data_IF_194595839413
#
_entry.id   IF_194595839413
#
_cell.length_a   1.000
_cell.length_b   1.000
_cell.length_c   1.000
_cell.angle_alpha   90.00
_cell.angle_beta   90.00
_cell.angle_gamma   90.00
#
_symmetry.space_group_name_H-M   'P 1'
#
loop_
_entity.id
_entity.type
_entity.pdbx_description
1 polymer ?
#
# COMPACT_ATOMS: atom_id res chain seq x y z
N UNK A 1 53.19 6.73 40.25
CA UNK A 1 52.18 5.79 40.56
C UNK A 1 52.29 5.15 41.71
N UNK A 2 51.28 5.90 42.79
CA UNK A 2 51.56 5.09 44.12
C UNK A 2 51.36 4.19 44.66
N UNK A 3 51.62 3.28 44.87
CA UNK A 3 51.76 1.93 45.45
C UNK A 3 50.46 1.55 46.51
N UNK A 4 49.68 1.12 45.83
CA UNK A 4 48.34 1.12 47.23
C UNK A 4 47.95 -0.49 46.78
N UNK A 5 48.23 -1.10 47.70
CA UNK A 5 47.79 -2.34 48.04
C UNK A 5 46.54 -3.24 48.41
N UNK A 6 45.70 -2.20 48.50
CA UNK A 6 44.19 -2.58 49.27
C UNK A 6 43.22 -2.07 47.90
N UNK A 7 43.63 -1.32 47.09
CA UNK A 7 42.89 -1.16 46.12
C UNK A 7 43.42 -0.83 44.85
N UNK A 8 43.45 -1.77 43.70
CA UNK A 8 43.72 -1.42 42.30
C UNK A 8 42.81 -0.74 41.58
N UNK A 9 43.24 0.50 41.11
CA UNK A 9 42.62 1.38 40.76
C UNK A 9 42.68 1.40 39.30
N UNK A 10 43.76 0.79 38.90
CA UNK A 10 44.31 0.50 37.51
C UNK A 10 43.43 -0.68 36.75
N UNK A 11 42.86 -2.23 37.58
CA UNK A 11 41.92 -2.85 37.66
C UNK A 11 40.62 -2.02 37.36
N UNK A 12 40.24 -1.65 38.40
CA UNK A 12 38.83 -0.78 38.38
C UNK A 12 38.50 0.06 37.17
N UNK A 13 39.52 0.25 37.44
CA UNK A 13 39.66 1.43 35.44
C UNK A 13 39.39 0.73 34.10
N UNK A 14 40.26 -0.50 34.15
CA UNK A 14 40.45 -0.92 33.35
C UNK A 14 39.26 -1.62 32.95
N UNK A 15 38.28 -2.41 34.13
CA UNK A 15 37.50 -2.96 34.44
C UNK A 15 35.96 -2.19 33.68
N UNK A 16 36.03 -0.68 34.20
CA UNK A 16 35.18 0.26 33.69
C UNK A 16 34.87 -0.20 32.40
N UNK A 17 36.34 0.30 31.55
CA UNK A 17 36.47 0.50 30.24
C UNK A 17 35.75 -0.79 29.17
N UNK A 18 36.17 -2.05 30.12
CA UNK A 18 35.37 -3.04 29.34
C UNK A 18 34.53 -3.36 29.12
N UNK A 19 33.65 -2.66 30.49
CA UNK A 19 31.86 -2.97 30.77
C UNK A 19 31.47 -1.92 29.47
N UNK A 20 31.96 -0.99 29.76
CA UNK A 20 31.59 -0.21 28.84
C UNK A 20 31.22 -0.73 26.74
N UNK A 21 32.99 -1.12 26.65
CA UNK A 21 33.29 -1.56 25.41
C UNK A 21 32.33 -2.68 24.96
N UNK A 22 32.02 -4.15 26.33
CA UNK A 22 30.74 -4.71 25.88
C UNK A 22 29.11 -4.48 25.44
N UNK A 23 28.98 -3.15 26.27
CA UNK A 23 27.68 -2.12 26.37
C UNK A 23 27.96 -1.88 24.22
N UNK A 24 28.96 -1.14 24.33
CA UNK A 24 28.84 -1.20 22.88
C UNK A 24 29.14 -2.24 21.52
N UNK A 25 29.92 -3.16 21.82
CA UNK A 25 29.33 -4.67 21.21
C UNK A 25 28.01 -4.92 21.39
N UNK A 26 27.43 -4.88 22.19
CA UNK A 26 26.20 -6.11 22.70
C UNK A 26 25.11 -4.51 21.10
N UNK A 27 25.28 -3.39 21.66
CA UNK A 27 24.62 -2.74 20.76
C UNK A 27 24.57 -2.58 19.10
N UNK A 28 25.98 -2.85 18.43
CA UNK A 28 26.81 -2.58 17.86
C UNK A 28 25.69 -4.30 17.38
N UNK A 29 25.89 -5.41 17.64
CA UNK A 29 25.25 -6.49 16.97
C UNK A 29 23.92 -6.86 17.53
N UNK A 30 23.01 -5.92 17.67
CA UNK A 30 21.59 -5.56 17.58
C UNK A 30 21.50 -5.33 16.87
N UNK A 31 21.84 -3.84 16.44
CA UNK A 31 22.32 -3.20 14.97
C UNK A 31 22.05 -4.20 13.73
N UNK A 32 23.53 -4.82 13.54
CA UNK A 32 23.62 -5.67 12.70
C UNK A 32 22.83 -6.64 12.67
N UNK A 33 21.72 -7.60 13.93
CA UNK A 33 21.24 -8.17 13.42
C UNK A 33 19.91 -7.57 12.98
N UNK A 34 19.34 -6.44 13.48
CA UNK A 34 18.20 -6.08 12.87
C UNK A 34 18.04 -5.51 11.51
N UNK A 35 19.51 -4.74 11.31
CA UNK A 35 19.59 -4.05 10.46
C UNK A 35 19.09 -2.67 10.42
N UNK A 36 18.84 -2.32 11.46
CA UNK A 36 18.51 -1.00 11.74
C UNK A 36 19.98 0.16 12.98
N UNK A 37 19.65 1.09 12.74
CA UNK A 37 20.50 2.02 14.04
C UNK A 37 19.46 2.39 14.86
N UNK A 38 18.20 1.89 14.62
CA UNK A 38 17.54 2.84 16.02
C UNK A 38 16.56 1.78 15.63
N UNK A 39 16.13 1.20 17.27
CA UNK A 39 16.08 -0.38 17.27
C UNK A 39 14.83 0.51 18.44
N UNK A 40 15.64 1.07 19.58
CA UNK A 40 14.39 1.01 20.67
C UNK A 40 14.54 2.94 20.98
N UNK A 41 13.67 3.26 22.29
CA UNK A 41 13.63 4.94 22.36
C UNK A 41 14.90 5.06 23.12
N UNK A 42 15.41 4.59 23.29
CA UNK A 42 17.28 4.29 23.82
C UNK A 42 18.02 4.93 22.78
N UNK A 43 18.00 4.52 21.73
CA UNK A 43 18.83 4.78 20.63
C UNK A 43 18.47 6.28 20.38
N UNK A 44 17.46 6.48 19.68
CA UNK A 44 17.02 8.13 19.82
C UNK A 44 15.01 8.08 19.43
N UNK A 45 14.50 8.50 20.64
CA UNK A 45 13.28 8.66 20.92
C UNK A 45 12.70 9.08 19.93
N UNK A 46 13.47 10.93 19.05
CA UNK A 46 13.06 11.38 17.79
C UNK A 46 12.94 10.78 17.11
N UNK A 47 14.20 10.05 16.21
CA UNK A 47 13.86 8.93 15.29
C UNK A 47 12.63 8.05 14.80
N UNK A 48 12.75 7.09 16.10
CA UNK A 48 12.18 6.32 16.88
C UNK A 48 10.87 6.65 15.83
N UNK A 49 9.78 7.83 16.81
CA UNK A 49 8.69 8.35 16.43
C UNK A 49 8.40 8.85 15.11
N UNK A 50 9.30 9.49 14.35
CA UNK A 50 8.95 9.51 13.04
C UNK A 50 8.70 8.61 11.90
N UNK A 51 9.77 7.60 12.73
CA UNK A 51 9.75 6.63 11.61
C UNK A 51 8.79 5.62 11.81
N UNK A 52 7.69 5.80 12.73
CA UNK A 52 6.68 5.03 13.59
C UNK A 52 5.74 6.18 12.77
N UNK A 53 5.31 7.08 12.51
CA UNK A 53 4.69 7.99 11.74
C UNK A 53 4.88 7.48 10.35
N UNK A 54 5.95 7.91 9.63
CA UNK A 54 6.35 7.52 8.58
C UNK A 54 5.68 5.59 8.18
N UNK A 55 6.00 4.86 9.13
CA UNK A 55 5.54 3.61 8.85
C UNK A 55 4.34 3.70 9.14
N UNK A 56 3.20 4.59 9.87
CA UNK A 56 1.89 4.19 9.57
C UNK A 56 1.09 4.91 8.32
N UNK A 57 2.01 5.87 8.11
CA UNK A 57 1.61 6.36 6.63
C UNK A 57 1.52 5.41 5.47
N UNK A 58 2.74 5.16 5.48
CA UNK A 58 3.14 3.44 4.38
C UNK A 58 2.12 2.60 4.23
N UNK A 59 1.98 2.30 5.38
CA UNK A 59 0.80 1.46 5.45
C UNK A 59 -0.66 1.89 4.94
N UNK A 60 -1.10 3.10 5.63
CA UNK A 60 -2.07 3.25 4.92
C UNK A 60 -2.70 3.69 3.48
N UNK A 61 -1.41 4.47 3.04
CA UNK A 61 -0.64 5.04 1.63
C UNK A 61 -1.13 3.36 0.68
N UNK A 62 -0.46 2.47 1.00
CA UNK A 62 -0.48 0.72 0.71
C UNK A 62 -1.97 0.57 0.65
N UNK A 63 -2.76 0.52 1.94
CA UNK A 63 -4.09 0.20 1.26
C UNK A 63 -4.80 1.08 0.86
N UNK A 64 -4.34 2.07 0.41
CA UNK A 64 -5.09 3.46 -0.38
C UNK A 64 -4.72 2.66 -1.58
N UNK A 65 -3.83 2.09 -2.33
CA UNK A 65 -3.53 1.97 -3.39
C UNK A 65 -4.62 0.46 -4.05
N UNK A 66 -4.37 -0.21 -2.95
CA UNK A 66 -5.32 -1.42 -2.91
C UNK A 66 -7.02 -0.91 -3.24
N UNK A 67 -7.29 -0.44 -2.07
CA UNK A 67 -8.77 -0.07 -2.26
C UNK A 67 -8.98 1.11 -3.91
N UNK A 68 -8.17 1.82 -4.63
CA UNK A 68 -7.95 2.51 -5.48
C UNK A 68 -8.30 1.30 -6.50
N UNK A 69 -7.63 0.29 -6.43
CA UNK A 69 -7.70 -0.98 -7.32
C UNK A 69 -8.60 -1.74 -7.36
N UNK A 70 -9.77 -1.80 -6.21
CA UNK A 70 -10.92 -2.41 -6.25
C UNK A 70 -11.99 -1.19 -6.75
N UNK A 71 -11.90 0.26 -6.87
CA UNK A 71 -12.66 0.86 -7.37
C UNK A 71 -12.60 0.78 -9.07
N UNK A 72 -11.07 0.65 -9.54
CA UNK A 72 -11.06 0.63 -10.53
C UNK A 72 -11.65 -0.79 -10.95
N UNK A 73 -11.43 -1.91 -10.47
CA UNK A 73 -12.27 -3.28 -10.82
C UNK A 73 -13.76 -3.19 -10.96
N UNK A 74 -14.41 -2.70 -9.52
CA UNK A 74 -15.81 -1.96 -10.41
C UNK A 74 -16.07 -1.41 -11.41
N UNK A 75 -15.11 -0.12 -11.22
CA UNK A 75 -16.02 0.90 -12.43
C UNK A 75 -15.26 -0.05 -14.34
N UNK A 76 -14.05 -0.66 -14.44
CA UNK A 76 -14.35 -1.91 -15.51
C UNK A 76 -15.35 -2.65 -15.78
N UNK A 77 -15.44 -3.76 -14.52
CA UNK A 77 -16.76 -4.16 -14.76
C UNK A 77 -18.36 -3.57 -14.92
N UNK A 78 -18.35 -2.20 -14.73
CA UNK A 78 -19.50 -1.33 -15.16
C UNK A 78 -19.45 -0.97 -16.44
N UNK A 79 -18.14 -0.51 -16.83
CA UNK A 79 -18.18 -0.08 -17.99
C UNK A 79 -17.92 -0.91 -18.99
N UNK A 80 -17.68 -2.57 -18.92
CA UNK A 80 -18.07 -3.91 -19.57
C UNK A 80 -19.79 -4.22 -19.95
N UNK A 81 -20.63 -4.19 -18.71
CA UNK A 81 -21.76 -4.51 -19.37
C UNK A 81 -22.26 -3.56 -19.99
N UNK A 82 -21.47 -2.22 -19.55
CA UNK A 82 -22.73 -1.47 -20.65
C UNK A 82 -22.17 -1.32 -22.23
N UNK A 83 -20.79 -1.61 -22.04
CA UNK A 83 -20.49 -2.26 -23.71
C UNK A 83 -21.74 -3.06 -24.16
N UNK A 84 -21.56 -4.11 -23.53
CA UNK A 84 -22.64 -5.95 -23.92
C UNK A 84 -24.20 -5.01 -24.08
N UNK A 85 -24.59 -3.87 -23.12
CA UNK A 85 -25.58 -2.76 -23.41
C UNK A 85 -26.13 -2.01 -24.73
N UNK A 86 -24.98 -1.45 -25.16
CA UNK A 86 -25.01 -0.76 -26.31
C UNK A 86 -25.03 -1.56 -27.10
N UNK A 87 -24.59 -2.64 -27.90
CA UNK A 87 -24.10 -3.49 -28.36
C UNK A 87 -25.66 -3.97 -28.69
N UNK A 88 -26.00 -4.32 -27.70
CA UNK A 88 -27.33 -5.17 -28.00
C UNK A 88 -28.78 -3.91 -28.10
N UNK A 89 -28.49 -2.42 -27.40
CA UNK A 89 -29.25 -1.25 -28.01
C UNK A 89 -28.94 -1.12 -29.82
N UNK A 90 -27.65 -1.00 -30.12
CA UNK A 90 -27.74 -0.69 -31.50
C UNK A 90 -28.49 -1.67 -32.25
N UNK A 91 -28.49 -3.01 -32.01
CA UNK A 91 -29.48 -4.01 -32.65
C UNK A 91 -30.79 -3.77 -32.43
N UNK A 92 -31.24 -3.54 -31.79
CA UNK A 92 -32.56 -2.81 -31.33
C UNK A 92 -32.97 -1.77 -31.87
N UNK A 93 -31.96 -0.71 -32.49
CA UNK A 93 -32.03 0.30 -33.50
C UNK A 93 -31.97 -0.14 -34.93
N UNK A 94 -31.39 -1.25 -35.60
CA UNK A 94 -31.63 -1.92 -36.51
C UNK A 94 -32.55 -1.91 -37.20
N UNK A 95 -33.47 -3.11 -35.48
CA UNK A 95 -34.61 -3.99 -35.90
C UNK A 95 -35.71 -2.69 -35.78
N UNK A 96 -35.61 -1.67 -34.82
CA UNK A 96 -36.38 -0.72 -34.79
C UNK A 96 -36.71 0.01 -36.34
N UNK A 97 -35.49 0.81 -37.10
CA UNK A 97 -35.87 0.82 -38.24
C UNK A 97 -35.90 0.07 -38.83
N UNK A 98 -35.79 -1.27 -39.35
CA UNK A 98 -36.04 -2.41 -40.28
C UNK A 98 -37.81 -2.37 -40.47
N UNK A 99 -38.24 -2.25 -39.22
CA UNK A 99 -39.31 -2.41 -38.79
C UNK A 99 -40.22 -0.99 -39.23
N UNK A 100 -39.83 -0.13 -39.06
CA UNK A 100 -40.16 1.35 -39.98
C UNK A 100 -40.46 1.27 -41.54
N UNK A 101 -39.65 0.15 -42.21
CA UNK A 101 -39.94 -0.12 -43.73
C UNK A 101 -41.14 -0.65 -44.30
N UNK A 102 -42.05 0.13 -44.62
CA UNK A 102 -43.69 0.08 -45.62
C UNK A 102 -43.73 -1.29 -46.35
N UNK A 103 -42.75 -1.80 -46.28
CA UNK A 103 -42.43 -3.32 -47.66
C UNK A 103 -42.95 -4.23 -46.73
N UNK A 104 -42.51 -4.13 -45.52
CA UNK A 104 -43.07 -5.31 -44.26
C UNK A 104 -44.57 -5.78 -44.13
N UNK A 105 -44.50 -7.16 -43.96
CA UNK A 105 -45.99 -7.86 -43.83
C UNK A 105 -46.24 -7.48 -42.27
N UNK A 106 -47.30 -7.93 -41.37
CA UNK A 106 -47.57 -7.52 -40.32
C UNK A 106 -47.42 -8.67 -39.37
N UNK A 107 -46.98 -9.68 -40.05
CA UNK A 107 -46.18 -11.54 -39.54
C UNK A 107 -44.87 -10.64 -39.21
N UNK A 108 -44.13 -10.04 -40.12
CA UNK A 108 -42.64 -9.91 -40.03
C UNK A 108 -42.43 -9.02 -39.01
N UNK A 109 -43.54 -7.80 -38.84
CA UNK A 109 -43.56 -6.74 -38.17
C UNK A 109 -43.54 -7.06 -36.83
N UNK A 110 -44.51 -8.22 -36.28
CA UNK A 110 -44.63 -8.83 -35.09
C UNK A 110 -43.20 -9.81 -34.71
N UNK A 111 -42.44 -10.53 -35.90
CA UNK A 111 -41.21 -11.21 -35.60
C UNK A 111 -40.20 -10.32 -34.76
N UNK A 112 -40.13 -9.27 -36.04
CA UNK A 112 -38.74 -8.06 -35.10
C UNK A 112 -39.35 -7.38 -34.04
N UNK A 113 -41.16 -7.64 -33.38
CA UNK A 113 -41.26 -7.17 -31.45
C UNK A 113 -40.65 -7.73 -30.59
N UNK A 114 -40.59 -9.38 -31.19
CA UNK A 114 -40.91 -10.53 -30.51
C UNK A 114 -38.83 -10.56 -30.68
N UNK A 115 -38.10 -10.38 -31.03
CA UNK A 115 -36.73 -10.34 -31.18
C UNK A 115 -36.32 -8.63 -30.33
N UNK A 116 -36.97 -8.17 -30.58
CA UNK A 116 -36.63 -6.54 -29.60
C UNK A 116 -36.58 -6.71 -27.92
N UNK A 117 -38.44 -7.39 -27.78
CA UNK A 117 -38.52 -7.36 -26.25
C UNK A 117 -37.82 -8.94 -25.98
N UNK A 118 -36.74 -9.36 -26.58
CA UNK A 118 -36.34 -10.30 -26.05
C UNK A 118 -34.70 -10.07 -25.48
N UNK A 119 -34.38 -9.08 -26.27
CA UNK A 119 -33.21 -7.87 -26.52
C UNK A 119 -32.87 -7.34 -25.21
N UNK A 120 -34.29 -6.64 -25.22
CA UNK A 120 -34.99 -5.79 -23.92
C UNK A 120 -34.61 -6.57 -22.31
N UNK A 121 -35.46 -8.23 -22.27
CA UNK A 121 -35.27 -8.81 -21.18
C UNK A 121 -33.88 -9.23 -20.96
N UNK A 122 -32.91 -9.28 -21.89
CA UNK A 122 -31.98 -9.43 -21.59
C UNK A 122 -30.95 -8.38 -21.32
N UNK A 123 -31.16 -6.88 -21.72
CA UNK A 123 -30.50 -5.62 -21.22
C UNK A 123 -30.90 -5.78 -19.98
N UNK A 124 -32.30 -5.99 -19.38
CA UNK A 124 -32.79 -6.01 -18.53
C UNK A 124 -32.69 -6.74 -16.90
N UNK A 125 -32.04 -8.00 -17.66
CA UNK A 125 -31.20 -8.85 -17.01
C UNK A 125 -29.71 -8.50 -16.35
N UNK A 126 -28.98 -7.97 -17.53
CA UNK A 126 -27.83 -7.46 -17.27
C UNK A 126 -27.63 -6.37 -16.28
N UNK A 127 -28.63 -5.57 -16.16
CA UNK A 127 -28.97 -4.45 -15.52
C UNK A 127 -29.13 -4.68 -14.20
N UNK A 128 -29.89 -6.02 -13.88
CA UNK A 128 -29.72 -6.40 -12.52
C UNK A 128 -29.13 -7.47 -11.81
N UNK A 129 -28.39 -7.97 -13.17
CA UNK A 129 -27.85 -9.13 -12.05
C UNK A 129 -25.88 -8.63 -12.07
N UNK A 130 -25.76 -7.61 -12.93
CA UNK A 130 -23.91 -6.95 -13.11
C UNK A 130 -24.20 -6.41 -11.49
N UNK A 131 -23.10 -6.84 -10.21
CA UNK A 131 -22.84 -6.20 -9.20
C UNK A 131 -21.19 -6.79 -8.91
N UNK A 132 -21.04 -5.93 -7.94
CA UNK A 132 -19.29 -6.22 -7.69
C UNK A 132 -19.66 -5.88 -5.98
N UNK A 133 -19.60 -7.37 -5.41
CA UNK A 133 -18.88 -7.26 -4.33
C UNK A 133 -21.12 -7.17 -3.41
N UNK A 134 -21.64 -7.61 -3.85
CA UNK A 134 -23.18 -7.55 -3.84
C UNK A 134 -23.70 -6.30 -4.06
N UNK A 135 -22.86 -4.96 -4.06
CA UNK A 135 -23.20 -3.92 -4.71
C UNK A 135 -23.81 -3.92 -6.51
N UNK A 136 -25.08 -3.11 -6.48
CA UNK A 136 -25.95 -3.19 -7.82
C UNK A 136 -25.16 -1.63 -8.19
N UNK A 137 -24.43 -2.30 -9.86
CA UNK A 137 -23.84 -0.95 -10.64
C UNK A 137 -24.45 0.30 -11.34
N UNK A 138 -25.66 -0.57 -11.33
CA UNK A 138 -26.73 0.61 -12.33
C UNK A 138 -27.91 1.24 -11.91
N UNK A 139 -28.13 0.91 -10.63
CA UNK A 139 -30.04 1.38 -9.88
C UNK A 139 -29.34 2.73 -9.09
N UNK A 140 -28.40 3.13 -8.77
CA UNK A 140 -27.70 4.11 -8.44
C UNK A 140 -26.65 3.71 -7.62
N UNK A 141 -25.60 4.22 -8.09
CA UNK A 141 -24.51 3.65 -7.76
C UNK A 141 -23.54 5.12 -6.74
N UNK A 142 -23.28 5.03 -5.42
CA UNK A 142 -22.70 5.73 -4.69
C UNK A 142 -21.72 5.15 -3.98
N UNK A 143 -20.59 5.24 -4.20
CA UNK A 143 -19.48 4.45 -3.24
C UNK A 143 -18.41 5.46 -2.58
N UNK A 144 -17.86 5.53 -2.05
CA UNK A 144 -16.57 6.31 -1.65
C UNK A 144 -15.60 5.31 -1.05
N UNK A 145 -14.58 6.00 -1.81
CA UNK A 145 -13.09 5.02 -1.94
C UNK A 145 -12.11 5.94 -0.75
N UNK A 146 -11.83 5.11 0.36
CA UNK A 146 -10.46 5.81 0.21
C UNK A 146 -8.90 5.59 -0.38
N UNK A 147 -8.56 6.48 -0.70
CA UNK A 147 -7.23 6.87 -2.28
C UNK A 147 -6.39 7.92 -1.56
N UNK A 148 -5.92 7.60 0.06
CA UNK A 148 -4.67 8.44 0.58
C UNK A 148 -5.09 8.56 1.70
N UNK A 149 -3.79 8.91 2.82
CA UNK A 149 -4.22 8.79 4.36
C UNK A 149 -5.38 9.30 4.82
N UNK A 150 -6.09 10.50 4.27
CA UNK A 150 -6.90 10.95 4.45
C UNK A 150 -8.29 11.45 3.32
N UNK A 151 -7.64 11.17 2.07
CA UNK A 151 -8.38 11.93 0.48
C UNK A 151 -9.17 10.26 0.37
N UNK A 152 -10.60 10.89 -0.21
CA UNK A 152 -11.58 10.12 -0.65
C UNK A 152 -12.10 10.79 -2.52
N UNK A 153 -12.32 9.04 -2.88
CA UNK A 153 -13.00 9.43 -4.25
C UNK A 153 -14.51 8.93 -3.88
N UNK A 154 -15.09 9.63 -4.43
CA UNK A 154 -16.50 9.39 -4.83
C UNK A 154 -17.02 9.08 -6.32
N UNK A 155 -17.23 7.46 -6.35
CA UNK A 155 -17.95 7.00 -7.91
C UNK A 155 -19.35 7.08 -7.81
N UNK A 156 -19.95 8.21 -8.16
CA UNK A 156 -21.49 8.21 -8.23
C UNK A 156 -21.83 8.01 -9.81
N UNK A 157 -22.62 7.19 -9.77
CA UNK A 157 -23.14 7.33 -11.26
C UNK A 157 -24.99 6.89 -11.02
N UNK A 158 -25.76 7.55 -11.66
CA UNK A 158 -27.21 7.90 -11.84
C UNK A 158 -27.75 6.84 -12.43
N UNK A 159 -28.80 6.17 -11.58
CA UNK A 159 -29.55 5.08 -12.17
C UNK A 159 -29.55 5.17 -13.88
N UNK A 160 -29.24 4.47 -14.38
CA UNK A 160 -29.32 3.69 -16.24
C UNK A 160 -30.40 3.42 -16.08
N UNK A 161 -31.21 4.35 -16.70
CA UNK A 161 -32.67 4.17 -17.60
C UNK A 161 -32.52 3.25 -18.79
N UNK A 162 -32.72 1.64 -19.07
CA UNK A 162 -32.74 1.17 -20.04
C UNK A 162 -34.32 0.52 -20.72
N UNK A 163 -35.55 0.82 -19.38
CA UNK A 163 -36.60 0.78 -20.42
C UNK A 163 -36.93 1.66 -21.70
N UNK A 164 -36.96 1.16 -22.45
CA UNK A 164 -37.51 2.01 -23.87
C UNK A 164 -39.11 1.29 -24.60
N UNK A 165 -39.67 2.05 -25.17
CA UNK A 165 -40.58 1.72 -26.13
C UNK A 165 -40.25 1.04 -27.40
N UNK A 166 -41.37 0.57 -28.33
CA UNK A 166 -40.28 0.33 -29.54
C UNK A 166 -40.17 1.67 -30.52
N UNK A 167 -40.11 3.13 -29.91
CA UNK A 167 -39.79 3.64 -30.86
C UNK A 167 -38.24 4.42 -31.58
N UNK A 168 -37.61 4.00 -32.24
CA UNK A 168 -36.35 4.97 -32.41
C UNK A 168 -35.83 5.45 -31.61
N UNK A 169 -36.80 6.88 -31.39
CA UNK A 169 -36.58 8.11 -30.18
C UNK A 169 -36.08 7.37 -28.73
N UNK A 170 -36.39 6.47 -28.52
CA UNK A 170 -36.96 6.16 -26.87
C UNK A 170 -35.02 5.23 -26.80
N UNK A 171 -35.03 4.21 -27.87
CA UNK A 171 -33.44 3.66 -28.10
C UNK A 171 -32.43 4.44 -28.23
N UNK A 172 -32.57 5.67 -28.66
CA UNK A 172 -31.46 6.84 -28.86
C UNK A 172 -31.65 7.59 -27.61
N UNK A 173 -32.54 7.75 -26.76
CA UNK A 173 -32.59 8.07 -25.50
C UNK A 173 -31.82 7.48 -24.10
N UNK A 174 -31.68 5.88 -24.06
CA UNK A 174 -31.26 4.72 -23.66
C UNK A 174 -29.94 4.68 -23.87
N UNK A 175 -29.45 4.48 -25.58
CA UNK A 175 -27.96 4.43 -25.67
C UNK A 175 -27.42 5.64 -25.09
N UNK A 176 -27.98 7.24 -24.84
CA UNK A 176 -27.08 8.23 -24.33
C UNK A 176 -27.13 8.46 -22.95
N UNK A 177 -28.04 7.79 -22.18
CA UNK A 177 -27.74 7.30 -20.84
C UNK A 177 -26.74 6.38 -20.46
N UNK A 178 -26.82 5.29 -21.31
CA UNK A 178 -25.53 4.49 -21.27
C UNK A 178 -24.26 4.68 -21.77
N UNK A 179 -23.80 5.70 -22.74
CA UNK A 179 -23.09 6.74 -22.78
C UNK A 179 -22.24 7.43 -21.75
N UNK A 180 -23.31 8.35 -21.29
CA UNK A 180 -23.35 9.00 -20.26
C UNK A 180 -22.64 8.04 -18.89
N UNK A 181 -23.18 6.80 -18.92
CA UNK A 181 -22.72 5.98 -17.18
C UNK A 181 -21.72 5.97 -18.19
N UNK A 182 -20.92 5.43 -19.00
CA UNK A 182 -19.65 4.47 -19.64
C UNK A 182 -18.61 5.81 -19.37
N UNK A 183 -18.68 7.13 -19.44
CA UNK A 183 -18.18 8.41 -19.40
C UNK A 183 -18.07 8.48 -18.27
N UNK A 184 -18.86 8.54 -17.06
CA UNK A 184 -18.73 8.06 -15.42
C UNK A 184 -17.48 7.40 -14.79
N UNK A 185 -17.58 5.64 -15.79
CA UNK A 185 -16.87 4.67 -14.98
C UNK A 185 -15.53 4.78 -15.86
N UNK A 186 -15.35 5.23 -17.20
CA UNK A 186 -14.45 5.35 -17.59
C UNK A 186 -13.50 6.67 -16.80
N UNK A 187 -13.91 7.90 -16.65
CA UNK A 187 -13.43 8.80 -15.59
C UNK A 187 -13.05 8.37 -14.11
N UNK A 188 -13.58 7.45 -14.01
CA UNK A 188 -13.42 7.03 -12.49
C UNK A 188 -12.14 5.93 -12.67
N UNK A 189 -12.25 5.38 -13.77
CA UNK A 189 -10.44 4.43 -13.92
C UNK A 189 -9.17 5.11 -14.24
N UNK A 190 -9.80 6.36 -15.11
CA UNK A 190 -8.37 7.09 -14.87
C UNK A 190 -7.86 7.89 -13.69
N UNK A 191 -9.17 8.65 -12.99
CA UNK A 191 -9.18 8.91 -11.72
C UNK A 191 -8.25 8.37 -10.31
N UNK A 192 -8.68 7.22 -10.27
CA UNK A 192 -8.43 6.24 -9.66
C UNK A 192 -6.86 5.68 -10.08
N UNK A 193 -6.90 5.38 -10.98
CA UNK A 193 -5.38 4.88 -11.87
C UNK A 193 -4.45 5.57 -11.87
N UNK A 194 -4.98 7.55 -12.03
CA UNK A 194 -3.67 8.11 -11.53
C UNK A 194 -3.39 8.37 -10.09
N UNK A 195 -4.27 8.64 -9.15
CA UNK A 195 -4.06 8.81 -7.73
C UNK A 195 -3.66 7.30 -7.64
N UNK A 196 -4.05 6.01 -7.64
CA UNK A 196 -2.92 5.18 -6.90
C UNK A 196 -1.68 5.23 -7.53
N UNK A 197 -1.39 5.76 -8.79
CA UNK A 197 0.22 5.73 -9.22
C UNK A 197 1.09 6.90 -8.53
N UNK A 198 0.36 7.72 -8.19
CA UNK A 198 0.92 8.84 -7.07
C UNK A 198 1.14 8.54 -5.70
N UNK A 199 -0.15 7.63 -5.40
CA UNK A 199 -0.03 7.07 -3.68
C UNK A 199 1.14 5.84 -3.97
N UNK A 200 1.76 5.51 -4.85
CA UNK A 200 2.67 4.44 -5.27
C UNK A 200 3.97 5.47 -4.94
N UNK A 201 3.60 6.26 -5.82
CA UNK A 201 5.44 6.95 -5.20
C UNK A 201 5.67 7.73 -4.54
N UNK A 202 4.49 8.23 -3.69
CA UNK A 202 4.38 8.86 -2.36
C UNK A 202 4.99 7.33 -1.02
N UNK A 203 4.56 6.48 -1.39
CA UNK A 203 5.16 4.92 -0.49
C UNK A 203 6.77 4.94 -0.82
N UNK A 204 6.70 5.12 -2.34
CA UNK A 204 7.98 4.49 -2.38
C UNK A 204 8.97 5.76 -1.59
N UNK A 205 8.92 7.03 -2.02
CA UNK A 205 9.59 8.24 -1.44
C UNK A 205 9.68 7.98 0.46
N UNK A 206 8.39 7.84 0.69
CA UNK A 206 8.27 7.95 2.47
C UNK A 206 8.79 6.81 2.82
N UNK A 207 9.17 5.69 1.87
CA UNK A 207 9.62 4.30 2.28
C UNK A 207 11.39 4.49 1.91
N UNK A 208 12.02 5.50 1.22
CA UNK A 208 13.16 5.81 1.18
C UNK A 208 13.76 7.02 2.11
N UNK A 209 12.83 7.75 3.05
CA UNK A 209 13.03 8.27 3.90
C UNK A 209 13.08 7.92 5.07
N UNK A 210 11.95 6.86 5.45
CA UNK A 210 12.44 5.67 6.72
C UNK A 210 13.40 5.12 6.62
N UNK A 211 13.92 4.18 5.65
CA UNK A 211 15.28 3.46 5.26
C UNK A 211 16.44 4.59 6.06
N UNK A 212 16.51 6.22 5.36
CA UNK A 212 17.71 6.77 5.49
C UNK A 212 17.35 7.09 7.26
N UNK A 213 16.33 6.97 7.66
CA UNK A 213 16.43 7.49 9.25
C UNK A 213 17.03 5.97 10.13
N UNK A 214 16.47 4.96 10.13
CA UNK A 214 15.87 3.94 10.62
C UNK A 214 17.08 2.94 10.43
N UNK A 215 17.26 2.72 9.06
CA UNK A 215 18.66 1.74 8.07
C UNK A 215 19.73 1.47 8.40
N UNK A 216 20.58 0.84 9.13
CA UNK A 216 21.92 0.65 9.63
C UNK A 216 22.91 1.29 8.38
N UNK A 217 24.32 1.53 8.61
CA UNK A 217 25.09 1.36 7.71
C UNK A 217 26.12 0.13 7.76
N UNK A 218 25.86 -1.32 7.09
CA UNK A 218 26.09 -2.41 7.60
C UNK A 218 27.88 -2.62 7.78
N UNK A 219 28.82 -1.55 6.55
CA UNK A 219 29.84 -1.15 6.49
C UNK A 219 30.53 -0.47 7.93
N UNK A 220 29.89 0.64 8.17
CA UNK A 220 30.06 1.17 9.44
C UNK A 220 29.80 0.12 10.47
N UNK A 221 28.93 -0.43 10.43
CA UNK A 221 28.81 -1.23 12.08
C UNK A 221 30.01 -2.81 12.26
N UNK A 222 30.24 -3.21 10.91
CA UNK A 222 31.25 -3.91 10.92
C UNK A 222 32.40 -3.36 11.44
N UNK A 223 33.11 -2.72 11.03
CA UNK A 223 34.07 -1.82 11.46
C UNK A 223 33.68 -1.41 13.02
N UNK A 224 32.69 -1.08 13.59
CA UNK A 224 32.17 -0.70 14.95
C UNK A 224 32.62 -1.84 16.00
N UNK A 225 32.04 -3.08 15.47
CA UNK A 225 31.98 -4.39 15.69
C UNK A 225 33.40 -5.20 15.86
N UNK A 226 34.54 -4.90 14.61
CA UNK A 226 35.28 -5.24 14.98
C UNK A 226 36.31 -4.77 15.98
N UNK A 227 36.53 -3.18 15.57
CA UNK A 227 36.86 -2.35 17.00
C UNK A 227 36.50 -2.91 18.31
N UNK A 228 35.53 -2.86 18.52
CA UNK A 228 35.24 -3.38 19.69
C UNK A 228 35.52 -4.73 20.09
N UNK A 229 35.20 -5.84 19.38
CA UNK A 229 36.45 -7.10 19.34
C UNK A 229 37.58 -6.90 19.70
N UNK A 230 38.61 -5.75 18.93
CA UNK A 230 39.66 -5.80 19.44
C UNK A 230 39.87 -5.05 21.00
N UNK A 231 39.04 -4.18 21.15
CA UNK A 231 39.19 -3.78 22.35
C UNK A 231 38.60 -4.35 23.60
N UNK A 232 37.99 -5.26 23.31
CA UNK A 232 37.46 -6.37 23.99
C UNK A 232 38.75 -7.20 24.53
N UNK A 233 38.96 -7.71 23.71
CA UNK A 233 40.62 -8.99 23.52
C UNK A 233 41.63 -8.08 24.19
N UNK A 234 41.72 -6.40 24.21
CA UNK A 234 42.99 -5.79 24.61
C UNK A 234 42.71 -5.79 26.12
N UNK A 235 41.49 -5.05 26.26
CA UNK A 235 40.85 -5.33 27.53
C UNK A 235 41.43 -6.02 28.84
N UNK A 236 40.78 -7.58 28.43
CA UNK A 236 40.90 -7.99 29.24
C UNK A 236 42.58 -8.60 29.43
N UNK A 237 42.98 -8.53 28.47
CA UNK A 237 44.89 -9.26 28.47
C UNK A 237 45.38 -7.84 29.35
N UNK A 238 45.23 -6.05 29.08
CA UNK A 238 45.60 -5.49 30.16
C UNK A 238 44.97 -5.54 31.74
N UNK A 239 43.89 -5.90 31.45
CA UNK A 239 43.09 -6.58 33.29
C UNK A 239 44.40 -7.86 33.56
N UNK A 240 44.40 -8.59 33.04
CA UNK A 240 45.05 -9.76 33.46
C UNK A 240 46.59 -9.06 33.80
N UNK A 241 47.05 -8.43 32.99
CA UNK A 241 48.24 -7.58 33.44
C UNK A 241 48.16 -6.26 34.70
N UNK A 242 47.31 -5.57 34.85
CA UNK A 242 46.86 -4.52 36.04
C UNK A 242 46.28 -5.79 37.18
N UNK A 243 46.12 -6.82 36.78
CA UNK A 243 46.04 -7.80 38.56
C UNK A 243 47.26 -8.30 38.43
N UNK A 244 48.47 -9.05 37.95
CA UNK A 244 49.87 -9.48 37.66
C UNK A 244 50.61 -8.46 38.36
N UNK A 245 50.21 -6.99 38.16
CA UNK A 245 51.45 -6.19 39.10
C UNK A 245 50.76 -6.07 40.55
N UNK A 246 50.18 -6.25 40.44
CA UNK A 246 49.36 -6.28 42.12
C UNK A 246 50.21 -7.32 43.06
N UNK A 247 49.52 -8.73 42.37
CA UNK A 247 50.40 -9.80 43.23
C UNK A 247 52.15 -9.82 42.78
N UNK A 248 52.42 -9.43 41.90
CA UNK A 248 53.94 -9.24 42.37
C UNK A 248 54.49 -8.35 43.34
N UNK A 249 53.71 -7.65 43.54
CA UNK A 249 54.12 -6.16 44.78
C UNK A 249 54.00 -7.29 46.22
N UNK A 250 52.92 -7.47 46.37
CA UNK A 250 52.48 -8.89 47.06
C UNK A 250 53.54 -9.77 47.57
N UNK A 251 54.24 -10.41 46.48
CA UNK A 251 54.90 -11.38 46.70
C UNK A 251 56.50 -10.48 47.15
N UNK A 252 56.53 -9.51 46.55
CA UNK A 252 58.17 -8.57 46.69
C UNK A 252 57.93 -8.19 48.26
N UNK A 253 56.86 -7.86 49.14
CA UNK A 253 57.31 -7.45 50.35
C UNK A 253 56.82 -8.65 51.03
N UNK A 254 56.27 -9.75 51.01
CA UNK A 254 56.36 -11.12 51.76
C UNK A 254 57.67 -11.96 51.90
N UNK A 255 58.55 -11.77 51.30
CA UNK A 255 60.14 -12.22 51.14
C UNK A 255 60.95 -10.97 52.16
#
# INVERSE_FOLDING_TARGET
MALRINDNQSARNTQRQLAGTQNKQAKTMEHLATGKRVNSGMDSAVALAISSNLGGDIRAISQSVRNANDGISMAKLGDSALDEMSTMFERMQELSSQKGNGALSAEDQSAIDGEIGALQTEINSIQANTRFNDKSLFTGLDQTFTVGATETYNLSVDPVNVDVGNNVSDIETAMENISRARATFGQATSDLGSRAADSAVRAENLTAARSRIIDADVAAEMAQLTKTTILQKAGVAIQTQANMSSTSVMALIKD
#
